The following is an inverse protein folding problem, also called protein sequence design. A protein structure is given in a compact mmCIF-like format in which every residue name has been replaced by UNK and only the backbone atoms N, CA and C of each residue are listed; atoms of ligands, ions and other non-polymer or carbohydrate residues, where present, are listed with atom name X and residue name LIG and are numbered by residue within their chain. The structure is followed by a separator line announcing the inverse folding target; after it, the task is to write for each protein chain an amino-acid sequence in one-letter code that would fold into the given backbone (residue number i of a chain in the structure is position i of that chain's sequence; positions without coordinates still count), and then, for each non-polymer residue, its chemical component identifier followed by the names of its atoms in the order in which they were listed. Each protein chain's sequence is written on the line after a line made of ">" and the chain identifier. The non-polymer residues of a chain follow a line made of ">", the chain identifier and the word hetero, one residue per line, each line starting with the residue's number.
data_IF_536678317995
#
_entry.id   IF_536678317995
#
_cell.length_a   1.000
_cell.length_b   1.000
_cell.length_c   1.000
_cell.angle_alpha   90.00
_cell.angle_beta   90.00
_cell.angle_gamma   90.00
#
_symmetry.space_group_name_H-M   'P 1'
#
loop_
_entity.id
_entity.type
_entity.pdbx_description
1 polymer ?
#
# COMPACT_ATOMS: atom_id res chain seq x y z
N UNK A 1 11.05 -7.45 5.25
CA UNK A 1 10.16 -6.44 4.85
C UNK A 1 8.64 -6.36 6.22
N UNK A 2 8.82 -4.61 6.15
CA UNK A 2 7.21 -4.22 6.90
C UNK A 2 6.75 -3.94 5.92
N UNK A 3 4.98 -4.21 5.74
CA UNK A 3 3.70 -4.20 4.82
C UNK A 3 3.46 -3.33 5.80
N UNK A 4 2.07 -2.62 4.53
CA UNK A 4 1.08 -1.88 5.36
C UNK A 4 0.13 -2.74 6.09
N UNK A 5 -0.33 -2.81 6.79
CA UNK A 5 -1.05 -3.65 7.53
C UNK A 5 -3.13 -3.88 7.19
N UNK A 6 -2.88 -3.79 5.83
CA UNK A 6 -3.94 -3.96 5.04
C UNK A 6 -3.75 -5.18 4.23
N UNK A 7 -5.29 -5.57 2.96
CA UNK A 7 -4.80 -6.27 2.16
C UNK A 7 -3.83 -6.11 1.25
N UNK A 8 -3.70 -5.03 0.84
CA UNK A 8 -2.78 -4.75 -0.02
C UNK A 8 -0.94 -5.04 0.16
N UNK A 9 -0.58 -4.73 1.48
CA UNK A 9 0.63 -4.98 2.12
C UNK A 9 0.38 -6.78 2.05
N UNK A 10 -0.64 -7.44 3.07
CA UNK A 10 -0.48 -8.59 2.71
C UNK A 10 -0.24 -9.55 1.27
N UNK A 11 -0.93 -9.04 -0.07
CA UNK A 11 -0.98 -9.48 -0.79
C UNK A 11 0.74 -9.44 -1.65
N UNK A 12 1.15 -8.46 -1.22
CA UNK A 12 2.32 -7.61 -1.85
C UNK A 12 3.47 -8.56 -1.04
N UNK A 13 3.38 -8.84 0.39
CA UNK A 13 4.26 -10.02 1.08
C UNK A 13 4.39 -11.23 0.60
N UNK A 14 3.01 -12.22 -0.13
CA UNK A 14 3.01 -13.20 -0.93
C UNK A 14 3.83 -13.31 -2.48
N UNK A 15 3.66 -12.04 -2.97
CA UNK A 15 4.84 -11.77 -4.15
C UNK A 15 6.01 -11.73 -3.77
N UNK A 16 6.46 -10.59 -3.14
CA UNK A 16 7.59 -11.10 -2.48
C UNK A 16 8.47 -11.88 -1.90
N UNK A 17 7.95 -12.36 -1.23
CA UNK A 17 8.45 -13.85 -0.58
C UNK A 17 8.49 -14.39 -1.41
N UNK A 18 8.05 -14.90 -2.46
CA UNK A 18 7.80 -16.14 -3.49
C UNK A 18 8.48 -15.96 -4.70
N UNK A 19 8.87 -14.61 -5.24
CA UNK A 19 9.67 -14.33 -6.04
C UNK A 19 11.20 -13.88 -5.40
N UNK A 20 10.89 -13.11 -4.69
CA UNK A 20 12.44 -12.43 -4.29
C UNK A 20 12.88 -13.46 -2.80
N UNK A 21 12.09 -13.82 -1.98
CA UNK A 21 12.45 -14.72 -0.67
C UNK A 21 12.65 -13.92 0.70
N UNK A 22 11.97 -12.61 0.28
CA UNK A 22 11.83 -11.68 1.23
C UNK A 22 11.31 -11.81 2.44
N UNK A 23 11.98 -11.78 3.74
CA UNK A 23 10.89 -11.94 4.87
C UNK A 23 10.48 -11.35 5.45
N UNK A 24 9.06 -11.33 6.10
CA UNK A 24 8.17 -10.95 7.06
C UNK A 24 8.55 -10.62 8.47
N UNK A 25 8.87 -9.51 8.86
CA UNK A 25 9.48 -9.24 9.90
C UNK A 25 8.32 -7.94 10.95
N UNK A 26 7.34 -7.46 10.06
CA UNK A 26 6.55 -6.39 10.60
C UNK A 26 5.08 -5.87 10.06
N UNK A 27 4.31 -5.01 10.45
CA UNK A 27 3.23 -4.27 10.21
C UNK A 27 3.31 -2.87 10.28
N UNK A 28 2.62 -1.82 9.63
CA UNK A 28 2.32 -0.79 10.19
C UNK A 28 1.07 -0.58 9.52
N UNK A 29 0.36 0.20 10.61
CA UNK A 29 -1.37 0.74 10.10
C UNK A 29 -1.48 2.33 10.04
N UNK A 30 -0.06 2.56 9.52
CA UNK A 30 0.13 4.13 9.99
C UNK A 30 0.00 4.76 10.84
N UNK A 31 -0.21 3.80 11.83
CA UNK A 31 0.02 5.16 13.46
C UNK A 31 0.92 4.10 14.53
N UNK A 32 0.68 2.40 14.13
CA UNK A 32 1.46 1.57 15.44
C UNK A 32 2.40 0.89 14.43
N UNK A 33 3.62 0.24 14.77
CA UNK A 33 4.29 -0.43 14.12
C UNK A 33 4.50 -2.00 14.84
N UNK A 34 4.43 -2.99 14.50
CA UNK A 34 4.61 -4.48 14.76
C UNK A 34 5.81 -4.50 13.92
N UNK A 35 6.42 -4.81 15.10
CA UNK A 35 8.20 -5.50 14.41
C UNK A 35 9.34 -6.76 15.61
N UNK A 36 9.61 -7.48 15.11
CA UNK A 36 10.30 -8.42 15.23
C UNK A 36 11.59 -7.73 16.02
N UNK A 37 11.92 -8.53 16.74
CA UNK A 37 13.05 -8.14 17.84
C UNK A 37 14.41 -8.18 16.52
N UNK A 38 14.49 -9.23 15.77
CA UNK A 38 15.65 -8.97 14.29
C UNK A 38 15.39 -7.68 13.26
N UNK A 39 13.69 -7.60 13.25
CA UNK A 39 13.84 -6.57 12.39
C UNK A 39 14.29 -5.34 12.94
N UNK A 40 14.22 -4.83 14.32
CA UNK A 40 14.53 -3.76 15.15
C UNK A 40 16.40 -3.73 14.80
N UNK A 41 17.32 -4.88 15.11
CA UNK A 41 18.07 -5.30 14.90
C UNK A 41 19.24 -4.78 13.74
N UNK A 42 17.73 -5.17 12.62
CA UNK A 42 18.54 -5.05 11.33
C UNK A 42 17.79 -3.88 10.30
N UNK A 43 17.37 -2.84 10.96
CA UNK A 43 16.73 -2.19 10.70
C UNK A 43 16.85 -1.18 9.12
N UNK A 44 18.35 -1.03 8.66
CA UNK A 44 18.79 -0.23 7.48
C UNK A 44 18.53 -1.60 6.91
N UNK A 45 17.93 -2.68 6.94
CA UNK A 45 18.11 -3.41 5.66
C UNK A 45 16.47 -3.88 5.54
N UNK A 46 15.20 -3.14 6.22
CA UNK A 46 14.22 -3.27 6.24
C UNK A 46 13.92 -2.30 4.81
N UNK A 47 12.71 -3.38 3.95
CA UNK A 47 11.98 -2.28 2.84
C UNK A 47 10.59 -2.08 3.45
N UNK A 48 9.74 -0.92 3.34
CA UNK A 48 8.49 -0.40 3.96
C UNK A 48 8.19 -0.40 2.69
N UNK A 49 7.21 -2.05 2.46
CA UNK A 49 6.14 -2.27 1.13
C UNK A 49 4.86 -1.53 1.21
N UNK A 50 4.31 -0.68 0.41
CA UNK A 50 2.68 0.12 0.20
C UNK A 50 3.00 0.78 1.31
N UNK A 51 3.81 1.16 1.43
CA UNK A 51 3.87 2.46 2.76
C UNK A 51 4.88 3.79 2.16
N UNK A 52 5.09 5.03 3.13
CA UNK A 52 5.99 5.60 2.67
C UNK A 52 6.50 6.19 3.86
N UNK A 53 7.62 6.46 4.06
CA UNK A 53 8.06 6.39 5.39
C UNK A 53 9.69 7.83 4.92
N UNK A 54 9.74 8.77 5.67
CA UNK A 54 10.84 9.47 5.54
C UNK A 54 12.19 9.37 6.23
N UNK A 55 12.40 8.29 6.98
CA UNK A 55 13.89 8.28 7.34
C UNK A 55 14.69 7.36 6.24
N UNK A 56 15.90 8.49 5.93
CA UNK A 56 16.87 7.86 4.87
C UNK A 56 17.47 6.80 4.88
N UNK A 57 17.68 5.83 6.35
CA UNK A 57 17.84 4.28 6.45
C UNK A 57 16.61 3.57 6.06
N UNK A 58 15.62 3.83 6.10
CA UNK A 58 14.19 2.98 5.77
C UNK A 58 14.13 3.02 3.86
N UNK A 59 14.46 1.99 3.11
CA UNK A 59 13.58 2.20 1.88
C UNK A 59 12.28 1.74 1.48
N UNK A 60 12.10 2.19 1.18
CA UNK A 60 10.01 2.57 1.04
C UNK A 60 9.88 1.98 -0.17
N UNK A 61 8.81 1.46 -0.55
CA UNK A 61 7.57 1.00 -1.88
C UNK A 61 6.75 1.13 -1.61
N UNK A 62 5.58 2.44 -2.50
CA UNK A 62 4.69 3.34 -2.58
C UNK A 62 4.27 3.65 -2.99
N UNK A 63 2.47 4.57 -3.45
CA UNK A 63 2.17 4.73 -3.99
C UNK A 63 1.18 5.90 -3.98
N UNK A 64 1.73 6.82 -2.79
CA UNK A 64 1.22 7.67 -2.17
C UNK A 64 1.38 9.03 -2.73
N UNK A 65 1.39 10.07 -3.02
CA UNK A 65 1.81 11.72 -3.04
C UNK A 65 2.46 12.42 -1.95
N UNK A 66 3.74 12.37 -2.16
CA UNK A 66 4.39 13.23 -0.84
C UNK A 66 5.15 14.26 -1.30
N UNK A 67 5.01 14.56 -2.17
CA UNK A 67 5.32 16.66 -3.06
C UNK A 67 4.15 17.25 -3.20
N UNK A 68 4.25 18.63 -2.61
CA UNK A 68 4.18 20.05 -2.93
C UNK A 68 3.80 20.20 -4.25
N UNK A 69 5.19 20.80 -4.31
CA UNK A 69 5.48 21.81 -5.68
C UNK A 69 7.13 21.31 -6.50
N UNK A 70 6.96 19.46 -6.30
CA UNK A 70 7.98 19.06 -7.23
C UNK A 70 9.17 18.23 -5.83
N UNK A 71 9.37 19.11 -4.69
CA UNK A 71 10.56 18.55 -4.23
C UNK A 71 10.30 17.02 -3.66
N UNK A 72 11.62 16.45 -3.60
CA UNK A 72 11.38 15.06 -3.09
C UNK A 72 12.22 15.50 -1.69
N UNK A 73 11.96 14.94 -0.65
CA UNK A 73 12.17 15.24 0.83
C UNK A 73 13.54 13.75 0.95
N UNK A 74 14.49 14.22 1.28
CA UNK A 74 16.09 13.72 1.29
C UNK A 74 15.64 11.76 1.65
N UNK A 75 14.67 11.68 2.62
CA UNK A 75 14.07 10.09 3.03
C UNK A 75 13.96 9.82 1.51
N UNK A 76 12.95 10.21 0.94
CA UNK A 76 12.40 9.69 -0.51
C UNK A 76 13.28 9.30 -0.88
N UNK A 77 14.57 10.11 -1.36
CA UNK A 77 15.23 9.80 -2.31
C UNK A 77 15.95 7.96 -2.47
N UNK A 78 15.83 7.18 -1.41
CA UNK A 78 15.68 6.20 -1.36
C UNK A 78 13.88 4.94 -1.36
N UNK A 79 13.14 6.18 -1.70
CA UNK A 79 11.96 5.66 -2.05
C UNK A 79 11.36 5.10 -3.68
N UNK A 80 11.31 4.01 -4.28
CA UNK A 80 10.25 3.78 -4.82
C UNK A 80 9.12 3.76 -5.23
N UNK A 81 8.40 5.11 -5.59
CA UNK A 81 7.48 5.13 -5.72
C UNK A 81 7.18 6.04 -7.05
N UNK A 82 6.19 5.11 -7.75
CA UNK A 82 5.90 5.63 -9.24
C UNK A 82 5.27 7.05 -9.56
N UNK A 83 4.65 8.05 -8.14
CA UNK A 83 4.14 9.13 -8.27
C UNK A 83 5.52 10.05 -8.41
N UNK A 84 6.44 9.62 -7.75
CA UNK A 84 7.84 10.68 -7.29
C UNK A 84 8.33 10.49 -9.09
N UNK A 85 8.63 9.03 -9.18
CA UNK A 85 9.27 8.89 -10.78
C UNK A 85 8.90 9.68 -11.79
N UNK A 86 7.42 10.19 -11.67
CA UNK A 86 6.58 10.67 -12.52
C UNK A 86 6.64 12.24 -12.70
N UNK A 87 7.09 12.25 -11.60
CA UNK A 87 7.23 14.00 -10.84
C UNK A 87 5.69 14.59 -10.89
N UNK A 88 4.71 13.84 -9.83
CA UNK A 88 3.23 14.16 -9.80
C UNK A 88 3.70 14.75 -8.07
N UNK A 89 2.87 15.79 -8.48
CA UNK A 89 2.48 16.58 -7.13
C UNK A 89 1.41 16.73 -6.25
N UNK A 90 0.80 17.09 -5.19
CA UNK A 90 -0.55 17.62 -4.78
C UNK A 90 -0.97 18.68 -6.12
N UNK A 91 -0.54 19.24 -6.79
CA UNK A 91 -1.43 19.86 -7.64
C UNK A 91 -1.68 19.35 -8.68
N UNK A 92 -1.29 18.24 -9.01
CA UNK A 92 -1.55 17.30 -9.81
C UNK A 92 -2.29 15.91 -9.75
N UNK A 93 -3.29 15.64 -8.77
CA UNK A 93 -3.83 14.90 -8.30
C UNK A 93 -5.06 13.92 -8.91
N UNK A 94 -4.90 14.39 -10.19
CA UNK A 94 -5.65 13.48 -11.25
C UNK A 94 -4.52 12.83 -11.94
N UNK A 95 -3.50 13.00 -11.71
CA UNK A 95 -2.53 12.05 -13.06
C UNK A 95 -1.65 10.93 -11.81
N UNK A 96 -2.29 10.88 -10.72
CA UNK A 96 -1.67 10.21 -9.43
C UNK A 96 -2.01 8.94 -10.29
N UNK A 97 -0.29 8.33 -9.84
CA UNK A 97 -0.68 6.27 -10.33
C UNK A 97 -2.19 5.99 -9.62
N UNK A 98 -3.14 4.73 -10.65
CA UNK A 98 -3.98 4.78 -10.02
C UNK A 98 -4.22 3.25 -9.67
N UNK A 99 -3.30 2.81 -9.90
CA UNK A 99 -3.44 1.03 -9.45
C UNK A 99 -2.32 0.73 -7.72
N UNK A 100 -2.96 0.02 -7.35
CA UNK A 100 -1.62 -0.65 -6.08
C UNK A 100 -0.52 -0.90 -6.03
N UNK A 101 0.11 -1.13 -5.31
CA UNK A 101 1.78 -1.28 -4.64
C UNK A 101 1.65 -2.78 -5.44
N UNK A 102 0.74 -3.77 -5.44
CA UNK A 102 0.84 -4.95 -5.94
C UNK A 102 1.27 -4.74 -7.36
N UNK A 103 0.28 -4.32 -8.34
CA UNK A 103 0.25 -4.33 -9.70
C UNK A 103 1.66 -3.41 -10.02
N UNK A 104 2.00 -2.23 -9.03
CA UNK A 104 3.19 -1.73 -9.53
C UNK A 104 4.52 -2.72 -9.49
N UNK A 105 4.46 -4.13 -8.80
CA UNK A 105 5.42 -4.92 -8.19
C UNK A 105 5.53 -5.83 -8.86
N UNK A 106 4.47 -5.92 -9.49
CA UNK A 106 3.74 -7.14 -10.79
C UNK A 106 4.77 -6.75 -12.26
N UNK A 107 4.32 -5.12 -12.63
CA UNK A 107 5.52 -4.79 -14.18
C UNK A 107 6.83 -4.54 -13.65
N UNK A 108 6.92 -3.95 -12.68
CA UNK A 108 8.28 -4.17 -12.23
C UNK A 108 9.04 -5.25 -12.13
N UNK A 109 8.96 -6.50 -11.98
CA UNK A 109 9.10 -7.74 -12.23
C UNK A 109 8.87 -8.58 -13.10
N UNK A 110 7.67 -7.89 -14.25
CA UNK A 110 7.20 -8.31 -15.53
C UNK A 110 7.13 -9.85 -14.63
N UNK A 111 6.28 -9.73 -13.97
CA UNK A 111 5.67 -11.26 -13.18
C UNK A 111 4.04 -11.24 -13.99
N UNK A 112 4.27 -12.38 -14.71
CA UNK A 112 2.73 -12.67 -15.51
C UNK A 112 1.46 -13.63 -14.34
N UNK A 113 0.58 -13.02 -13.68
CA UNK A 113 -0.25 -14.31 -12.94
C UNK A 113 -1.19 -14.82 -13.75
N UNK A 114 -1.62 -16.33 -12.83
CA UNK A 114 -2.48 -17.21 -13.76
C UNK A 114 -3.63 -16.52 -14.45
N UNK A 115 -3.76 -17.56 -15.50
CA UNK A 115 -4.72 -17.22 -16.17
C UNK A 115 -5.84 -18.14 -15.44
N UNK A 116 -6.61 -17.56 -14.13
CA UNK A 116 -7.39 -17.77 -13.82
C UNK A 116 -7.75 -16.73 -13.33
N UNK A 117 -9.15 -16.80 -13.24
CA UNK A 117 -10.58 -15.98 -13.03
C UNK A 117 -10.67 -15.23 -11.06
N UNK A 118 -10.20 -16.03 -10.35
CA UNK A 118 -9.97 -15.95 -8.85
C UNK A 118 -8.71 -14.99 -8.50
N UNK A 119 -8.23 -15.73 -9.19
CA UNK A 119 -6.73 -15.13 -9.07
C UNK A 119 -6.64 -13.47 -9.58
N UNK A 120 -7.13 -13.17 -10.81
CA UNK A 120 -7.49 -11.76 -11.74
C UNK A 120 -7.96 -11.00 -10.66
N UNK A 121 -9.34 -11.61 -9.76
CA UNK A 121 -10.06 -10.94 -8.96
C UNK A 121 -9.47 -9.99 -7.71
N UNK A 122 -8.63 -11.52 -7.07
CA UNK A 122 -7.59 -10.74 -6.26
C UNK A 122 -6.94 -9.70 -5.83
N UNK A 123 -6.28 -9.87 -7.93
CA UNK A 123 -4.87 -8.86 -8.17
C UNK A 123 -5.70 -7.39 -7.69
N UNK A 124 -7.10 -6.98 -8.75
CA UNK A 124 -7.66 -6.46 -8.79
C UNK A 124 -8.54 -5.36 -7.80
N UNK A 125 -8.50 -6.47 -7.03
CA UNK A 125 -9.22 -5.91 -5.29
C UNK A 125 -8.11 -5.29 -4.32
N UNK A 126 -6.84 -5.58 -4.72
CA UNK A 126 -5.94 -4.40 -4.10
C UNK A 126 -5.83 -3.07 -4.66
N UNK A 127 -6.02 -2.15 -3.43
CA UNK A 127 -6.12 -1.25 -3.82
C UNK A 127 -7.62 -0.23 -3.79
N UNK A 128 -8.38 -1.55 -3.90
CA UNK A 128 -10.15 -1.51 -5.09
C UNK A 128 -9.56 -1.08 -6.35
N UNK A 129 -8.21 -1.20 -7.02
CA UNK A 129 -7.69 -0.85 -8.22
C UNK A 129 -9.19 -0.99 -9.83
N UNK A 130 -9.50 -2.26 -9.39
CA UNK A 130 -10.76 -2.13 -10.24
C UNK A 130 -12.25 -0.85 -10.64
N UNK A 131 -12.49 -0.42 -9.15
CA UNK A 131 -13.20 0.66 -9.35
C UNK A 131 -12.31 1.57 -9.75
N UNK A 132 -10.91 2.24 -9.63
CA UNK A 132 -10.17 3.20 -10.20
C UNK A 132 -9.73 3.11 -11.47
N UNK A 133 -9.60 2.10 -11.93
CA UNK A 133 -9.66 1.65 -13.72
C UNK A 133 -11.25 2.09 -13.82
N UNK A 134 -12.09 2.01 -13.58
CA UNK A 134 -13.60 2.45 -14.08
C UNK A 134 -13.73 3.67 -13.88
N UNK A 135 -13.67 4.27 -12.94
CA UNK A 135 -13.58 5.71 -12.25
C UNK A 135 -12.54 6.58 -13.13
N UNK A 136 -11.26 6.44 -13.46
CA UNK A 136 -10.03 6.93 -14.02
C UNK A 136 -9.55 6.24 -14.95
N UNK A 137 -10.24 5.73 -15.74
CA UNK A 137 -10.19 5.25 -17.20
C UNK A 137 -8.93 5.64 -18.07
N UNK A 138 -9.46 7.06 -18.11
CA UNK A 138 -7.92 7.87 -19.12
C UNK A 138 -7.20 7.99 -18.30
N UNK A 139 -6.94 8.14 -17.32
CA UNK A 139 -5.54 8.01 -16.24
C UNK A 139 -4.61 6.65 -16.24
N UNK A 140 -6.05 5.71 -16.24
CA UNK A 140 -5.10 4.38 -16.08
C UNK A 140 -4.54 3.93 -17.09
N UNK A 141 -5.15 4.44 -18.65
CA UNK A 141 -4.85 4.28 -19.86
C UNK A 141 -3.21 5.05 -19.91
N UNK A 142 -3.32 6.32 -19.51
CA UNK A 142 -2.16 6.65 -19.66
C UNK A 142 -0.64 5.98 -19.23
N UNK A 143 -1.12 5.71 -17.53
CA UNK A 143 -0.52 4.87 -16.83
C UNK A 143 0.06 3.78 -17.40
N UNK A 144 -0.78 2.55 -18.07
CA UNK A 144 -0.55 1.68 -19.00
C UNK A 144 0.52 1.51 -20.24
N UNK A 145 0.13 2.94 -20.96
CA UNK A 145 1.37 3.65 -21.87
C UNK A 145 2.83 3.89 -21.03
N UNK A 146 2.80 4.41 -19.85
CA UNK A 146 4.11 4.58 -19.43
C UNK A 146 4.52 3.79 -18.87
N UNK A 147 4.37 2.88 -18.35
CA UNK A 147 4.58 1.12 -17.74
C UNK A 147 4.26 0.45 -19.07
N UNK A 148 4.86 -0.10 -19.93
CA UNK A 148 4.95 -0.48 -21.01
C UNK A 148 5.34 -1.86 -20.72
N UNK A 149 5.11 -2.78 -21.70
CA UNK A 149 5.69 -4.35 -21.74
C UNK A 149 5.08 -5.42 -20.82
N UNK A 150 3.96 -4.62 -20.15
CA UNK A 150 3.06 -5.98 -19.45
C UNK A 150 1.70 -6.11 -20.17
N UNK A 151 1.07 -6.99 -19.86
CA UNK A 151 -0.15 -7.50 -19.94
C UNK A 151 -1.64 -6.82 -19.68
N UNK A 152 -1.56 -5.61 -20.05
CA UNK A 152 -2.53 -4.53 -18.99
C UNK A 152 -4.11 -5.06 -19.86
N UNK A 153 -4.15 -5.63 -21.04
CA UNK A 153 -5.19 -5.91 -21.66
C UNK A 153 -5.96 -7.13 -21.08
N UNK A 154 -4.97 -8.19 -20.85
CA UNK A 154 -5.74 -9.67 -20.30
C UNK A 154 -5.94 -8.79 -18.60
N UNK A 155 -5.46 -8.31 -17.75
CA UNK A 155 -5.52 -7.61 -16.43
C UNK A 155 -7.01 -7.08 -16.30
N UNK A 156 -7.24 -6.07 -17.29
CA UNK A 156 -8.35 -5.12 -17.51
C UNK A 156 -9.34 -5.32 -18.32
N UNK A 157 -9.05 -6.54 -18.59
CA UNK A 157 -10.53 -6.99 -19.72
C UNK A 157 -11.45 -7.27 -18.82
N UNK A 158 -12.71 -6.71 -19.33
CA UNK A 158 -13.68 -6.44 -19.08
C UNK A 158 -14.58 -5.81 -17.94
N UNK A 159 -13.38 -5.22 -17.00
CA UNK A 159 -13.57 -5.03 -15.65
C UNK A 159 -14.84 -3.36 -15.81
N UNK A 160 -15.18 -2.95 -16.62
CA UNK A 160 -15.80 -1.70 -16.45
C UNK A 160 -17.36 -2.47 -17.52
N UNK A 161 -17.43 -4.20 -16.47
CA UNK A 161 -19.14 -4.36 -17.14
C UNK A 161 -19.29 -5.12 -15.80
N UNK A 162 -21.01 -4.52 -16.41
CA UNK A 162 -21.79 -5.00 -14.93
C UNK A 162 -21.38 -6.82 -14.87
N UNK A 163 -20.96 -7.71 -16.04
CA UNK A 163 -20.92 -9.09 -15.50
C UNK A 163 -19.69 -9.14 -14.46
N UNK A 164 -18.77 -8.38 -14.93
CA UNK A 164 -17.41 -8.10 -13.35
C UNK A 164 -17.55 -7.46 -12.60
N UNK A 165 -18.97 -6.86 -12.11
CA UNK A 165 -19.02 -6.41 -10.81
C UNK A 165 -19.98 -7.63 -10.07
N UNK A 166 -20.76 -8.25 -10.77
CA UNK A 166 -21.85 -9.07 -10.49
C UNK A 166 -20.38 -10.36 -9.80
N UNK A 167 -19.83 -10.80 -10.37
CA UNK A 167 -18.81 -11.75 -10.08
C UNK A 167 -17.73 -11.42 -8.81
N UNK A 168 -17.59 -10.06 -8.80
CA UNK A 168 -16.60 -9.18 -7.28
C UNK A 168 -17.97 -9.71 -5.91
N UNK A 169 -18.90 -9.51 -6.09
CA UNK A 169 -20.18 -9.36 -5.16
C UNK A 169 -20.97 -10.62 -4.83
N UNK A 170 -20.85 -11.46 -5.75
CA UNK A 170 -21.49 -12.49 -5.87
C UNK A 170 -20.52 -13.75 -5.25
N UNK A 171 -18.76 -13.77 -5.81
CA UNK A 171 -18.12 -14.77 -5.65
C UNK A 171 -16.67 -14.14 -4.29
N UNK A 172 -16.28 -13.24 -4.93
CA UNK A 172 -15.07 -12.74 -4.14
C UNK A 172 -15.24 -12.15 -2.88
N UNK A 173 -16.51 -11.11 -2.64
CA UNK A 173 -17.20 -10.69 -1.61
C UNK A 173 -17.62 -11.87 -0.60
N UNK A 174 -18.39 -12.80 -1.22
CA UNK A 174 -18.89 -13.65 0.25
C UNK A 174 -17.77 -14.26 0.54
N UNK A 175 -16.63 -14.78 -0.10
CA UNK A 175 -15.72 -15.21 0.05
C UNK A 175 -14.68 -14.70 1.34
N UNK A 176 -14.66 -13.30 1.03
CA UNK A 176 -13.79 -12.86 2.47
C UNK A 176 -14.67 -12.49 3.28
N UNK A 177 -16.19 -12.91 2.91
CA UNK A 177 -17.00 -12.43 4.50
C UNK A 177 -16.93 -13.23 5.51
N UNK A 178 -16.72 -15.11 4.49
CA UNK A 178 -16.13 -16.06 5.44
C UNK A 178 -15.04 -16.12 5.87
N UNK A 179 -14.17 -15.56 5.58
CA UNK A 179 -13.03 -15.80 6.28
C UNK A 179 -13.01 -14.02 7.16
N UNK A 180 -13.49 -13.78 7.51
CA UNK A 180 -14.06 -12.39 8.37
C UNK A 180 -12.77 -11.52 7.72
N UNK A 181 -12.75 -11.29 6.19
CA UNK A 181 -11.21 -10.48 5.81
C UNK A 181 -12.10 -9.03 5.33
N UNK A 182 -13.39 -8.85 5.84
CA UNK A 182 -13.90 -7.62 5.85
C UNK A 182 -13.85 -6.23 6.91
N UNK A 183 -13.27 -5.12 7.10
CA UNK A 183 -13.35 -4.69 8.26
C UNK A 183 -13.91 -3.45 7.86
N UNK A 184 -14.07 -3.17 6.43
CA UNK A 184 -14.56 -1.78 6.26
C UNK A 184 -15.06 -1.50 4.67
N UNK A 185 -15.59 -0.06 4.20
CA UNK A 185 -16.20 -0.31 2.50
C UNK A 185 -14.95 0.95 2.27
N UNK A 186 -14.78 1.18 0.66
CA UNK A 186 -14.34 2.13 -0.03
C UNK A 186 -15.73 2.91 -0.26
N UNK A 187 -15.31 4.34 0.21
CA UNK A 187 -16.00 5.69 -0.38
C UNK A 187 -16.42 5.74 -2.18
N UNK A 188 -15.67 4.97 -2.74
CA UNK A 188 -16.21 4.95 -4.08
C UNK A 188 -16.69 3.43 -4.27
N UNK A 189 -18.13 3.95 -5.55
CA UNK A 189 -18.92 2.28 -5.71
C UNK A 189 -18.85 2.48 -7.29
N UNK A 190 -18.87 0.99 -7.47
CA UNK A 190 -19.22 0.53 -8.84
C UNK A 190 -20.12 1.32 -9.81
N UNK A 191 -19.80 1.16 -11.59
CA UNK A 191 -19.96 2.06 -12.19
C UNK A 191 -22.20 1.50 -12.39
N UNK A 192 -22.02 0.02 -12.40
CA UNK A 192 -22.94 -0.69 -13.17
C UNK A 192 -24.35 -1.37 -12.13
N UNK A 193 -23.81 -1.53 -10.58
CA UNK A 193 -24.49 -1.80 -9.72
C UNK A 193 -24.30 -1.38 -8.11
N UNK A 194 -23.36 -0.26 -8.21
CA UNK A 194 -23.24 0.63 -6.87
C UNK A 194 -22.55 0.20 -5.73
N UNK A 195 -21.71 -1.15 -6.28
CA UNK A 195 -21.31 -1.90 -5.22
C UNK A 195 -20.06 -0.97 -4.67
N UNK A 196 -19.78 -1.03 -2.96
CA UNK A 196 -18.53 -0.45 -2.35
C UNK A 196 -17.61 -1.33 -2.36
N UNK A 197 -16.06 -0.98 -2.58
CA UNK A 197 -15.20 -2.17 -2.32
C UNK A 197 -15.19 -2.72 -1.08
N UNK A 198 -15.05 -3.25 -0.40
CA UNK A 198 -15.18 -4.35 0.76
C UNK A 198 -13.13 -3.80 0.83
N UNK A 199 -13.47 -3.46 2.36
CA UNK A 199 -11.53 -3.21 3.20
C UNK A 199 -11.25 -3.95 4.04
N UNK A 200 -10.02 -4.43 3.65
CA UNK A 200 -9.59 -4.75 4.88
C UNK A 200 -8.05 -4.62 5.74
N UNK A 201 -8.02 -4.10 7.01
CA UNK A 201 -7.09 -3.79 8.13
C UNK A 201 -6.87 -4.81 8.82
N UNK A 202 -5.83 -5.61 9.00
CA UNK A 202 -5.49 -6.14 9.85
C UNK A 202 -4.83 -5.60 11.12
N UNK A 203 -5.04 -6.32 12.42
CA UNK A 203 -4.37 -6.03 13.63
C UNK A 203 -3.26 -7.26 13.85
N UNK A 204 -2.45 -7.42 13.81
CA UNK A 204 -1.57 -8.36 14.55
C UNK A 204 -1.42 -9.00 15.65
N UNK A 205 -2.23 -8.21 16.36
CA UNK A 205 -2.51 -8.39 17.96
C UNK A 205 -3.71 -9.94 17.91
N UNK A 206 -4.71 -9.62 17.11
CA UNK A 206 -6.02 -10.68 16.91
C UNK A 206 -5.76 -11.18 15.67
N UNK A 207 -5.98 -10.81 14.37
CA UNK A 207 -6.36 -11.05 13.39
C UNK A 207 -5.09 -12.16 12.39
N UNK A 208 -4.63 -12.82 13.23
CA UNK A 208 -3.29 -13.98 12.83
C UNK A 208 -4.32 -15.05 11.90
N UNK A 209 -5.55 -15.44 12.58
CA UNK A 209 -5.88 -16.58 11.56
C UNK A 209 -6.66 -15.82 10.46
N UNK A 210 -7.27 -14.47 10.12
CA UNK A 210 -7.69 -14.10 9.03
C UNK A 210 -6.68 -14.03 7.95
N UNK A 211 -5.52 -13.82 8.71
CA UNK A 211 -4.18 -13.46 7.98
C UNK A 211 -3.56 -14.85 7.02
N UNK A 212 -3.91 -15.88 8.02
CA UNK A 212 -3.16 -16.97 7.56
C UNK A 212 -4.52 -17.50 6.44
N UNK A 213 -5.77 -17.69 6.35
CA UNK A 213 -6.61 -17.39 5.41
C UNK A 213 -6.35 -16.98 4.07
N UNK A 214 -6.27 -15.78 4.30
CA UNK A 214 -5.55 -15.10 3.34
C UNK A 214 -4.62 -15.46 2.53
N UNK A 215 -3.82 -15.58 2.97
CA UNK A 215 -1.96 -15.69 2.64
C UNK A 215 -2.14 -17.21 1.99
N UNK A 216 -3.22 -18.42 2.59
CA UNK A 216 -3.46 -20.07 2.17
C UNK A 216 -4.30 -19.59 0.82
N UNK A 217 -5.57 -18.44 0.80
CA UNK A 217 -5.86 -18.18 -0.39
C UNK A 217 -5.13 -17.65 -1.74
N UNK A 218 -4.00 -16.53 -1.36
CA UNK A 218 -2.91 -16.57 -2.14
C UNK A 218 -2.10 -17.43 -2.88
N UNK A 219 -1.70 -18.30 -2.03
CA UNK A 219 -1.34 -19.57 -2.25
C UNK A 219 -1.70 -20.20 -3.34
N UNK A 220 -2.92 -21.23 -2.93
CA UNK A 220 -3.85 -21.69 -3.68
C UNK A 220 -3.89 -21.19 -5.12
N UNK A 221 -4.38 -20.13 -5.16
CA UNK A 221 -4.89 -19.00 -6.37
C UNK A 221 -3.97 -18.62 -7.10
N UNK A 222 -3.11 -18.07 -6.63
CA UNK A 222 -1.85 -17.08 -7.15
C UNK A 222 -0.61 -18.34 -7.60
N UNK A 223 -0.45 -19.03 -6.16
CA UNK A 223 0.38 -20.45 -6.83
C UNK A 223 1.86 -19.91 -6.23
N UNK A 224 1.45 -19.02 -4.90
CA UNK A 224 2.72 -17.70 -4.67
C UNK A 224 2.87 -18.28 -3.09
N UNK A 225 3.89 -19.13 -2.50
CA UNK A 225 4.64 -19.91 -1.55
C UNK A 225 3.94 -18.33 -0.46
N UNK A 226 3.39 -18.66 0.20
CA UNK A 226 2.63 -17.92 1.28
C UNK A 226 3.84 -17.16 2.66
N UNK A 227 4.81 -16.18 2.98
CA UNK A 227 5.53 -15.76 4.03
C UNK A 227 5.77 -16.67 5.54
N UNK A 228 6.07 -17.35 5.97
CA UNK A 228 6.08 -16.83 7.64
C UNK A 228 5.51 -15.83 8.47
N UNK A 229 4.76 -15.99 9.10
CA UNK A 229 4.32 -14.68 10.32
C UNK A 229 5.39 -14.67 11.21
N UNK A 230 5.60 -13.25 11.34
CA UNK A 230 6.20 -13.15 12.41
C UNK A 230 5.91 -13.08 13.61
N UNK A 231 7.11 -13.61 15.15
CA UNK A 231 6.58 -14.07 15.79
C UNK A 231 7.15 -12.88 16.96
N UNK A 232 6.32 -12.82 18.05
CA UNK A 232 6.96 -12.24 19.01
C UNK A 232 7.09 -10.77 18.82
N UNK A 233 5.82 -10.10 18.39
CA UNK A 233 6.23 -8.54 17.64
C UNK A 233 5.75 -7.70 18.87
N UNK A 234 6.52 -6.65 18.61
CA UNK A 234 6.74 -5.64 19.67
C UNK A 234 6.00 -4.42 19.18
N UNK A 235 4.48 -3.67 19.20
CA UNK A 235 4.49 -2.57 19.38
C UNK A 235 4.96 -1.47 19.66
N UNK A 236 5.22 -0.29 18.81
CA UNK A 236 5.27 0.77 18.85
C UNK A 236 3.99 1.70 18.42
N UNK A 237 3.83 2.52 19.10
CA UNK A 237 2.57 3.62 19.01
C UNK A 237 3.27 4.63 18.70
N UNK A 238 2.68 5.18 17.81
CA UNK A 238 2.85 6.82 17.49
C UNK A 238 1.26 7.54 17.10
N UNK A 239 1.70 8.55 16.72
CA UNK A 239 0.56 9.64 16.87
C UNK A 239 0.26 10.25 15.29
N UNK A 240 -0.92 9.36 14.91
CA UNK A 240 -1.46 9.88 13.80
C UNK A 240 -2.29 10.81 13.53
N UNK A 241 -1.59 11.69 12.46
CA UNK A 241 -2.55 12.95 12.69
C UNK A 241 -2.94 13.92 11.24
N UNK A 242 -4.00 14.39 11.15
CA UNK A 242 -4.83 14.89 9.70
C UNK A 242 -4.89 16.13 9.64
N UNK A 243 -4.36 17.34 9.22
CA UNK A 243 -4.14 18.19 8.82
C UNK A 243 -4.69 19.00 7.39
N UNK A 244 -5.13 20.28 7.27
CA UNK A 244 -5.70 21.19 6.01
C UNK A 244 -3.73 20.71 5.28
N UNK A 245 -3.91 20.76 4.37
CA UNK A 245 -2.89 21.11 2.65
C UNK A 245 -2.41 22.29 2.56
N UNK A 246 -3.06 23.10 2.95
CA UNK A 246 -3.45 24.74 2.76
C UNK A 246 -1.92 25.13 3.81
N UNK A 247 -2.60 24.38 5.27
CA UNK A 247 -1.56 25.00 6.49
C UNK A 247 0.06 24.52 6.13
N UNK A 248 0.28 23.11 5.51
CA UNK A 248 1.56 22.85 5.10
C UNK A 248 2.40 23.49 4.13
N UNK A 249 1.41 24.35 2.93
CA UNK A 249 1.98 24.79 1.60
C UNK A 249 2.27 26.52 2.68
N UNK A 250 1.62 26.67 3.66
CA UNK A 250 1.86 28.16 4.54
C UNK A 250 3.51 28.09 5.28
N UNK A 251 3.20 26.80 6.08
CA UNK A 251 4.42 26.59 6.78
C UNK A 251 5.92 26.37 5.79
N UNK A 252 5.51 25.74 4.69
CA UNK A 252 7.09 24.82 4.17
C UNK A 252 6.93 23.56 4.53
N UNK A 253 7.04 22.70 3.52
CA UNK A 253 6.99 21.08 3.73
C UNK A 253 8.30 20.38 4.68
N UNK A 254 9.29 21.26 4.48
CA UNK A 254 10.37 20.93 4.95
C UNK A 254 10.79 20.83 6.14
N UNK A 255 10.19 22.34 6.78
CA UNK A 255 9.73 23.35 8.04
C UNK A 255 8.86 22.12 8.83
N UNK A 256 7.80 22.15 8.34
CA UNK A 256 6.71 21.39 9.14
C UNK A 256 7.51 19.93 9.10
N UNK A 257 7.71 19.32 8.57
CA UNK A 257 8.24 17.98 8.67
C UNK A 257 9.24 17.65 9.51
N UNK A 258 10.06 18.60 9.69
CA UNK A 258 11.53 18.63 10.99
C UNK A 258 10.49 19.18 12.46
N UNK A 259 9.92 20.14 12.34
CA UNK A 259 9.16 20.41 13.65
C UNK A 259 8.27 19.37 14.60
N UNK A 260 7.61 18.89 13.85
CA UNK A 260 6.84 18.01 13.45
C UNK A 260 7.39 16.60 14.20
N UNK A 261 8.62 16.17 14.15
CA UNK A 261 9.52 14.81 13.82
C UNK A 261 8.69 13.77 13.41
N UNK A 262 7.99 13.92 11.56
CA UNK A 262 7.12 13.15 10.68
C UNK A 262 8.16 12.00 10.16
N UNK A 263 7.95 10.92 10.85
CA UNK A 263 7.95 9.24 10.57
C UNK A 263 7.77 9.40 9.49
N UNK A 264 6.54 9.25 9.06
CA UNK A 264 5.62 8.99 7.56
C UNK A 264 4.54 9.66 7.36
N UNK A 265 4.45 9.93 5.86
CA UNK A 265 3.68 11.03 5.62
C UNK A 265 2.69 10.61 4.40
N UNK A 266 1.78 11.54 4.08
CA UNK A 266 0.74 10.98 2.24
C UNK A 266 0.06 12.56 2.65
N UNK A 267 -0.18 12.66 1.16
CA UNK A 267 -0.94 13.98 0.54
C UNK A 267 -2.49 12.81 -0.09
N UNK A 268 -3.40 12.62 0.77
CA UNK A 268 -4.40 11.50 0.32
C UNK A 268 -5.17 11.96 -0.57
N UNK A 269 -5.25 13.57 -0.50
CA UNK A 269 -6.31 14.35 -1.42
C UNK A 269 -5.53 15.52 -1.25
N UNK A 270 -6.05 16.39 -2.28
CA UNK A 270 -5.57 17.59 -2.36
C UNK A 270 -5.92 18.70 -1.15
N UNK A 271 -6.53 18.48 -0.36
CA UNK A 271 -6.64 19.36 0.80
C UNK A 271 -6.18 18.51 2.02
N UNK A 272 -5.74 17.28 2.54
CA UNK A 272 -5.56 16.79 3.44
C UNK A 272 -4.08 16.50 3.70
N UNK A 273 -3.43 16.75 4.38
CA UNK A 273 -2.27 16.21 4.81
C UNK A 273 -2.07 14.72 5.98
N UNK A 274 -1.56 14.12 5.71
CA UNK A 274 -1.77 12.80 6.76
C UNK A 274 -0.53 12.34 7.42
N UNK A 275 -0.02 12.69 8.77
CA UNK A 275 1.26 12.31 8.96
C UNK A 275 1.18 11.54 10.49
N UNK A 276 2.53 10.89 10.40
CA UNK A 276 2.24 9.93 11.97
C UNK A 276 4.08 10.54 12.26
N UNK A 277 4.14 10.66 13.59
CA UNK A 277 5.27 11.15 14.46
C UNK A 277 5.19 9.98 15.64
N UNK A 278 6.80 9.54 16.54
CA UNK A 278 6.75 8.73 17.78
C UNK A 278 7.08 10.07 18.48
N UNK A 279 6.84 10.69 18.74
CA UNK A 279 7.11 12.13 19.71
C UNK A 279 8.82 11.77 19.97
N UNK A 280 8.85 12.19 20.96
CA UNK A 280 10.44 12.91 21.85
C UNK A 280 11.09 11.54 22.84
N UNK A 281 9.29 10.64 22.99
CA UNK A 281 10.09 9.69 24.16
C UNK A 281 10.60 8.46 23.30
N UNK A 282 9.85 8.20 21.87
CA UNK A 282 10.72 7.00 21.05
C UNK A 282 11.10 8.07 20.39
N UNK A 283 12.61 7.78 20.18
CA UNK A 283 13.88 8.57 19.13
C UNK A 283 12.92 7.24 17.88
N UNK A 284 13.05 8.15 16.82
CA UNK A 284 12.52 7.67 15.89
C UNK A 284 13.17 5.79 15.72
N UNK A 285 12.05 4.93 15.01
CA UNK A 285 12.67 3.63 15.33
C UNK A 285 14.13 3.26 14.35
N UNK A 286 14.16 3.98 13.16
CA UNK A 286 14.85 4.21 12.52
C UNK A 286 16.44 5.30 12.51
N UNK A 287 16.11 6.23 13.74
CA UNK A 287 17.26 6.95 13.80
C UNK A 287 18.44 6.03 14.78
N UNK A 288 19.83 6.41 14.30
CA UNK A 288 21.19 6.08 14.99
C UNK A 288 20.72 7.10 16.58
N UNK A 289 21.33 6.40 17.33
CA UNK A 289 22.15 6.66 18.71
C UNK A 289 23.09 7.88 18.48
N UNK A 290 22.87 9.14 17.74
CA UNK A 290 23.96 10.13 18.08
C UNK A 290 24.71 9.55 19.71
N UNK A 291 25.94 8.73 20.04
CA UNK A 291 26.51 9.44 21.01
C UNK A 291 27.30 10.23 21.08
#
# INVERSE_FOLDING_TARGET
>A
MIISADYDGLICASLLHHHLNWQLEGYYDLNTIWITEKGVQEKQNLIWVDLNILPKQGKAIGGHIVSISGEVQPGFQSSCNPNILAEITAGEFQRKFPFSTLIYLLWLHNIEIKHDFLARLLILHSDATWLKYQHYSENSKKWQKLLHDFNWNWLFQGVNTKAFEKRIDEYLYPLFQSMQAVSGKSKLRSKHLNISSKQFQLNPDWDEDVVLQLLNLFGKTLGWTPPKLPSNLKSINGNRKKVPLALIKEIGLSQFLKENRVFSYAIPSPRIFNFTSFGMVNKSPLEKKHD
#
